data_IF_710152946873
#
_entry.id   IF_710152946873
#
_cell.length_a   1.000
_cell.length_b   1.000
_cell.length_c   1.000
_cell.angle_alpha   90.00
_cell.angle_beta   90.00
_cell.angle_gamma   90.00
#
_symmetry.space_group_name_H-M   'P 1'
#
loop_
_entity.id
_entity.type
_entity.pdbx_description
1 polymer ?
#
# COMPACT_ATOMS: atom_id res chain seq x y z
N UNK A 1 81.79 -16.50 32.40
CA UNK A 1 82.92 -17.00 31.18
C UNK A 1 81.63 -17.36 30.76
N UNK A 2 81.22 -17.39 29.57
CA UNK A 2 80.15 -17.88 28.18
C UNK A 2 80.23 -19.41 28.38
N UNK A 3 79.06 -19.99 27.75
CA UNK A 3 78.40 -19.87 27.10
C UNK A 3 76.87 -19.99 26.67
N UNK A 4 76.26 -19.12 25.61
CA UNK A 4 74.89 -20.19 25.17
C UNK A 4 75.41 -20.70 24.34
N UNK A 5 73.83 -21.87 24.27
CA UNK A 5 73.24 -22.68 22.70
C UNK A 5 72.17 -23.11 23.13
N UNK A 6 70.91 -23.05 22.55
CA UNK A 6 70.37 -24.00 22.17
C UNK A 6 68.94 -24.25 22.39
N UNK A 7 67.84 -23.44 22.72
CA UNK A 7 65.96 -23.92 22.42
C UNK A 7 66.09 -24.74 21.47
N UNK A 8 64.71 -25.67 21.95
CA UNK A 8 63.96 -26.38 21.70
C UNK A 8 62.25 -26.20 22.26
N UNK A 9 61.29 -25.67 21.79
CA UNK A 9 59.95 -26.04 22.11
C UNK A 9 59.25 -26.48 23.30
N UNK A 10 59.11 -25.57 24.01
CA UNK A 10 57.46 -25.85 24.87
C UNK A 10 56.29 -25.77 24.08
N UNK A 11 55.66 -27.09 23.36
CA UNK A 11 54.21 -26.69 23.11
C UNK A 11 53.52 -26.47 24.76
N UNK A 12 52.94 -25.60 25.14
CA UNK A 12 51.43 -25.44 26.32
C UNK A 12 50.72 -25.40 25.66
N UNK A 13 50.00 -26.32 26.21
CA UNK A 13 48.20 -26.44 25.76
C UNK A 13 47.76 -25.22 26.98
N UNK A 14 46.55 -25.20 26.19
CA UNK A 14 45.39 -24.08 26.80
C UNK A 14 44.58 -24.35 27.33
N UNK A 15 44.35 -24.30 28.84
CA UNK A 15 43.00 -24.39 29.67
C UNK A 15 42.19 -24.80 29.06
N UNK A 16 41.20 -25.52 29.64
CA UNK A 16 39.49 -26.27 30.03
C UNK A 16 39.13 -24.74 30.18
N UNK A 17 38.43 -24.32 28.61
CA UNK A 17 37.28 -23.53 28.48
C UNK A 17 35.74 -23.96 29.18
N UNK A 18 35.73 -23.09 30.54
CA UNK A 18 34.52 -22.90 31.32
C UNK A 18 33.24 -23.05 30.24
N UNK A 19 31.72 -24.06 30.33
CA UNK A 19 31.33 -24.19 29.16
C UNK A 19 30.01 -23.11 29.63
N UNK A 20 30.15 -22.20 30.68
CA UNK A 20 29.35 -21.34 30.96
C UNK A 20 29.31 -19.78 29.77
N UNK A 21 30.50 -19.05 29.44
CA UNK A 21 30.30 -18.00 28.25
C UNK A 21 29.79 -18.48 27.12
N UNK A 22 27.98 -17.94 27.36
CA UNK A 22 27.39 -17.67 26.28
C UNK A 22 27.27 -16.26 26.13
N UNK A 23 26.67 -16.13 25.20
CA UNK A 23 26.55 -14.43 24.87
C UNK A 23 24.84 -14.48 24.99
N UNK A 24 24.99 -13.29 25.80
CA UNK A 24 23.75 -12.98 26.35
C UNK A 24 22.39 -12.45 24.66
N UNK A 25 21.27 -13.08 24.82
CA UNK A 25 20.56 -12.80 23.89
C UNK A 25 19.92 -10.96 23.89
N UNK A 26 20.79 -9.78 24.18
CA UNK A 26 20.48 -8.72 24.49
C UNK A 26 21.24 -8.06 23.78
N UNK A 27 21.76 -8.37 22.35
CA UNK A 27 22.60 -7.61 21.28
C UNK A 27 21.54 -6.27 21.19
N UNK A 28 22.29 -5.10 21.31
CA UNK A 28 21.22 -3.79 20.83
C UNK A 28 20.66 -3.85 19.49
N UNK A 29 19.02 -4.18 19.38
CA UNK A 29 18.51 -4.19 18.29
C UNK A 29 18.96 -2.51 17.40
N UNK A 30 19.83 -3.20 16.58
CA UNK A 30 20.55 -2.09 15.69
C UNK A 30 19.00 -0.74 15.22
N UNK A 31 19.31 0.42 15.38
CA UNK A 31 18.19 1.57 14.64
C UNK A 31 18.26 0.83 12.98
N UNK A 32 17.04 1.04 12.42
CA UNK A 32 17.00 0.62 10.93
C UNK A 32 17.74 1.84 10.40
N UNK A 33 18.65 1.61 9.32
CA UNK A 33 19.23 2.78 8.86
C UNK A 33 18.18 3.57 7.88
N UNK A 34 18.47 4.40 7.89
CA UNK A 34 18.16 5.87 7.18
C UNK A 34 18.23 5.52 6.30
N UNK A 35 17.90 4.84 4.98
CA UNK A 35 17.92 4.97 2.99
C UNK A 35 16.84 5.05 2.47
N UNK A 36 17.09 5.91 1.50
CA UNK A 36 15.99 5.92 0.32
C UNK A 36 16.09 4.92 -0.85
N UNK A 37 15.22 3.84 -0.40
CA UNK A 37 14.46 3.53 -1.87
C UNK A 37 15.17 2.62 -2.90
N UNK A 38 16.34 3.20 -2.94
CA UNK A 38 16.76 2.25 -4.39
C UNK A 38 17.68 1.16 -4.50
N UNK A 39 19.05 0.97 -3.22
CA UNK A 39 19.77 0.01 -3.55
C UNK A 39 19.92 -0.69 -2.35
N UNK A 40 19.03 -1.84 -1.93
CA UNK A 40 19.78 -2.79 -0.79
C UNK A 40 19.87 -4.14 -1.37
N UNK A 41 21.68 -4.05 -1.34
CA UNK A 41 22.19 -5.37 -1.82
C UNK A 41 21.31 -6.46 -1.42
N UNK A 42 21.44 -7.57 -2.72
CA UNK A 42 20.82 -8.63 -2.49
C UNK A 42 20.97 -9.45 -0.72
N UNK A 43 22.44 -9.33 -0.70
CA UNK A 43 22.94 -9.85 0.69
C UNK A 43 22.19 -9.22 1.84
N UNK A 44 21.96 -7.95 1.93
CA UNK A 44 21.03 -7.68 3.12
C UNK A 44 19.70 -8.23 3.35
N UNK A 45 19.10 -8.31 2.07
CA UNK A 45 18.04 -9.18 1.82
C UNK A 45 17.86 -10.36 2.61
N UNK A 46 19.01 -11.37 2.06
CA UNK A 46 18.88 -12.39 2.33
C UNK A 46 19.42 -12.65 3.98
N UNK A 47 20.33 -11.87 4.80
CA UNK A 47 20.83 -11.63 6.23
C UNK A 47 19.39 -11.14 6.49
N UNK A 48 18.36 -10.37 6.53
CA UNK A 48 17.31 -10.30 6.64
C UNK A 48 15.81 -11.25 6.93
N UNK A 49 16.32 -12.11 5.78
CA UNK A 49 15.01 -13.41 5.76
C UNK A 49 16.06 -14.43 6.54
N UNK A 50 17.19 -14.46 6.68
CA UNK A 50 18.03 -15.42 7.91
C UNK A 50 17.38 -15.26 9.22
N UNK A 51 17.41 -13.52 9.63
CA UNK A 51 16.91 -13.31 10.56
C UNK A 51 15.65 -13.62 11.22
N UNK A 52 14.46 -13.77 10.28
CA UNK A 52 12.94 -14.28 10.28
C UNK A 52 13.09 -15.86 10.00
N UNK A 53 13.96 -16.44 9.84
CA UNK A 53 14.33 -17.64 9.93
C UNK A 53 14.97 -18.74 10.75
N UNK A 54 15.29 -17.75 12.07
CA UNK A 54 16.38 -18.48 13.25
C UNK A 54 15.37 -19.86 13.81
N UNK A 55 15.89 -20.59 13.71
CA UNK A 55 15.51 -21.42 13.89
C UNK A 55 14.92 -21.80 15.59
N UNK A 56 13.68 -22.23 16.22
CA UNK A 56 13.75 -22.03 17.66
C UNK A 56 14.56 -23.08 18.60
N UNK A 57 15.19 -22.05 19.26
CA UNK A 57 16.42 -23.04 20.37
C UNK A 57 16.14 -24.51 20.32
N UNK A 58 16.65 -25.45 20.63
CA UNK A 58 16.67 -26.86 19.87
C UNK A 58 16.13 -27.38 21.48
N UNK A 59 14.68 -27.66 21.44
CA UNK A 59 14.27 -28.47 22.21
C UNK A 59 12.09 -28.38 22.09
N UNK A 60 12.22 -27.04 21.36
CA UNK A 60 10.66 -26.54 21.52
C UNK A 60 10.04 -27.15 20.10
N UNK A 61 8.85 -27.61 19.90
CA UNK A 61 8.18 -28.58 19.03
C UNK A 61 7.76 -26.73 17.82
N UNK A 62 8.46 -26.63 17.02
CA UNK A 62 7.98 -25.73 15.88
C UNK A 62 7.06 -25.92 15.83
N UNK A 63 5.79 -25.47 16.72
CA UNK A 63 4.30 -25.33 16.21
C UNK A 63 4.60 -24.32 15.04
N UNK A 64 4.78 -25.10 13.70
CA UNK A 64 4.81 -24.31 12.18
C UNK A 64 3.14 -23.75 12.28
N UNK A 65 3.13 -22.67 12.63
CA UNK A 65 1.79 -21.62 12.45
C UNK A 65 1.14 -21.60 11.48
N UNK A 66 0.82 -22.57 10.87
CA UNK A 66 0.30 -22.31 9.07
C UNK A 66 0.11 -20.86 9.22
N UNK A 67 0.69 -19.98 8.69
CA UNK A 67 0.97 -19.08 7.76
C UNK A 67 0.21 -18.32 7.52
N UNK A 68 -1.59 -18.74 7.21
CA UNK A 68 -2.55 -18.36 6.46
C UNK A 68 -1.98 -16.95 6.23
N UNK A 69 -2.38 -16.65 4.92
CA UNK A 69 -2.64 -15.07 4.60
C UNK A 69 -3.46 -14.90 4.58
N UNK A 70 -4.50 -13.72 4.66
CA UNK A 70 -5.63 -12.97 4.51
C UNK A 70 -6.14 -12.77 3.05
N UNK A 71 -6.89 -13.39 2.47
CA UNK A 71 -7.18 -13.31 0.84
C UNK A 71 -7.44 -11.47 0.87
N UNK A 72 -6.72 -10.91 0.42
CA UNK A 72 -6.91 -9.31 -0.34
C UNK A 72 -7.32 -8.73 -2.06
N UNK A 73 -7.03 -9.71 -2.77
CA UNK A 73 -7.51 -9.67 -4.00
C UNK A 73 -8.43 -9.12 -4.68
N UNK A 74 -9.62 -9.83 -3.62
CA UNK A 74 -11.13 -9.34 -3.89
C UNK A 74 -11.29 -8.20 -3.13
N UNK A 75 -11.05 -7.36 -2.81
CA UNK A 75 -10.85 -6.23 -1.58
C UNK A 75 -10.25 -5.31 -2.61
N UNK A 76 -8.96 -5.77 -3.20
CA UNK A 76 -8.12 -4.75 -4.00
C UNK A 76 -8.73 -5.11 -5.57
N UNK A 77 -9.37 -5.74 -6.32
CA UNK A 77 -10.39 -5.45 -7.16
C UNK A 77 -11.46 -4.73 -6.91
N UNK A 78 -12.26 -4.68 -5.89
CA UNK A 78 -13.23 -3.95 -5.35
C UNK A 78 -12.59 -2.49 -5.51
N UNK A 79 -11.47 -2.09 -4.76
CA UNK A 79 -11.18 -0.81 -4.31
C UNK A 79 -10.98 -0.26 -5.99
N UNK A 80 -10.24 -0.90 -6.70
CA UNK A 80 -9.66 -0.89 -8.53
C UNK A 80 -10.82 -0.37 -9.07
N UNK A 81 -11.66 -1.13 -9.23
CA UNK A 81 -13.44 -1.16 -9.87
C UNK A 81 -13.99 0.13 -9.50
N UNK A 82 -13.56 0.38 -8.23
CA UNK A 82 -14.43 1.82 -7.57
C UNK A 82 -13.56 2.79 -8.43
N UNK A 83 -12.38 3.11 -8.13
CA UNK A 83 -12.09 4.22 -8.75
C UNK A 83 -12.20 3.95 -10.80
N UNK A 84 -12.26 2.83 -10.84
CA UNK A 84 -12.79 2.93 -12.04
C UNK A 84 -14.03 3.46 -12.68
N UNK A 85 -14.80 3.17 -11.72
CA UNK A 85 -15.86 3.82 -12.14
C UNK A 85 -16.37 5.25 -11.85
N UNK A 86 -15.08 5.95 -11.03
CA UNK A 86 -15.12 7.22 -10.80
C UNK A 86 -14.52 7.85 -12.22
N UNK A 87 -13.37 6.96 -12.94
CA UNK A 87 -13.13 7.41 -14.63
C UNK A 87 -13.88 7.38 -14.98
N UNK A 88 -15.13 6.67 -15.03
CA UNK A 88 -16.52 6.55 -15.90
C UNK A 88 -17.46 7.83 -15.80
N UNK A 89 -17.40 7.73 -14.48
CA UNK A 89 -18.23 8.63 -14.52
C UNK A 89 -17.52 10.57 -14.31
N UNK A 90 -16.59 10.62 -14.80
CA UNK A 90 -16.12 11.68 -14.88
C UNK A 90 -15.93 11.98 -16.77
N UNK A 91 -15.94 11.00 -17.50
CA UNK A 91 -15.88 11.04 -18.93
C UNK A 91 -17.49 11.19 -19.44
N UNK A 92 -18.37 10.21 -18.75
CA UNK A 92 -19.65 10.59 -18.63
C UNK A 92 -19.86 12.02 -18.80
N UNK A 93 -19.69 13.12 -17.62
CA UNK A 93 -19.45 14.47 -17.16
C UNK A 93 -19.20 15.17 -18.32
N UNK A 94 -17.53 14.51 -18.76
CA UNK A 94 -16.93 15.99 -19.67
C UNK A 94 -17.69 15.36 -21.49
N UNK A 95 -18.39 14.17 -21.34
CA UNK A 95 -18.98 13.70 -22.71
C UNK A 95 -20.51 14.89 -22.84
N UNK A 96 -21.04 14.95 -21.60
CA UNK A 96 -22.27 15.95 -21.29
C UNK A 96 -21.65 17.81 -21.86
N UNK A 97 -20.81 17.76 -21.46
CA UNK A 97 -20.00 19.44 -21.65
C UNK A 97 -19.57 19.36 -23.46
N UNK A 98 -19.60 18.57 -24.42
CA UNK A 98 -19.10 18.65 -25.69
C UNK A 98 -21.14 19.20 -26.24
N UNK A 99 -20.39 20.23 -26.93
CA UNK A 99 -21.68 20.72 -27.61
C UNK A 99 -22.53 20.38 -28.66
N UNK A 100 -22.37 18.70 -28.41
CA UNK A 100 -23.03 18.32 -30.16
C UNK A 100 -24.53 17.51 -29.27
N UNK A 101 -24.76 17.96 -27.99
CA UNK A 101 -26.04 17.29 -27.76
C UNK A 101 -27.01 18.37 -28.00
N UNK A 102 -26.88 19.45 -28.69
CA UNK A 102 -27.56 20.36 -28.99
C UNK A 102 -28.56 19.90 -30.64
N UNK A 103 -28.58 18.28 -30.83
CA UNK A 103 -29.85 17.63 -31.13
C UNK A 103 -29.82 16.53 -30.32
N UNK A 104 -30.65 16.47 -29.48
CA UNK A 104 -31.56 15.19 -29.09
C UNK A 104 -32.50 14.25 -29.81
N UNK A 105 -31.38 13.83 -30.93
CA UNK A 105 -31.57 13.03 -31.72
C UNK A 105 -30.54 11.90 -32.20
N UNK A 106 -29.53 11.32 -31.73
CA UNK A 106 -28.84 10.63 -32.00
C UNK A 106 -29.98 9.31 -32.07
N UNK A 107 -30.17 8.76 -33.46
CA UNK A 107 -30.08 7.00 -34.26
C UNK A 107 -31.29 6.60 -33.15
N UNK A 108 -32.66 7.68 -33.21
CA UNK A 108 -33.44 6.66 -32.49
C UNK A 108 -32.98 6.43 -30.86
N UNK A 109 -32.39 6.67 -30.39
CA UNK A 109 -32.09 6.46 -28.78
C UNK A 109 -32.57 7.49 -28.11
N UNK A 110 -33.63 7.48 -27.98
CA UNK A 110 -34.22 8.44 -26.88
C UNK A 110 -33.73 7.66 -25.33
N UNK A 111 -32.97 8.40 -24.51
CA UNK A 111 -32.33 7.83 -23.43
C UNK A 111 -33.56 8.43 -22.49
N UNK A 112 -33.90 7.83 -22.09
CA UNK A 112 -35.29 8.72 -21.31
C UNK A 112 -34.53 8.24 -19.52
N UNK A 113 -33.57 9.32 -18.67
CA UNK A 113 -33.38 8.77 -17.53
C UNK A 113 -32.64 9.98 -17.07
N UNK A 114 -33.06 11.28 -16.25
CA UNK A 114 -32.59 12.17 -15.81
C UNK A 114 -31.15 12.42 -15.29
N UNK A 115 -30.66 12.82 -16.06
CA UNK A 115 -28.80 12.74 -16.61
C UNK A 115 -28.00 13.18 -15.24
N UNK A 116 -28.86 13.72 -14.44
CA UNK A 116 -28.03 14.09 -13.25
C UNK A 116 -28.30 12.81 -12.00
N UNK A 117 -29.47 11.28 -12.25
CA UNK A 117 -29.63 10.35 -11.60
C UNK A 117 -28.53 9.15 -11.63
N UNK A 118 -28.46 9.15 -13.07
CA UNK A 118 -27.23 8.06 -13.70
C UNK A 118 -25.83 8.88 -13.29
N UNK A 119 -25.31 9.54 -13.49
CA UNK A 119 -24.47 10.58 -12.79
C UNK A 119 -24.33 10.02 -10.93
N UNK A 120 -25.02 10.73 -10.48
CA UNK A 120 -25.08 10.95 -9.18
C UNK A 120 -25.20 9.46 -8.18
N UNK A 121 -25.57 8.03 -8.94
CA UNK A 121 -25.63 6.39 -8.73
C UNK A 121 -24.44 6.05 -9.33
N UNK A 122 -23.71 6.65 -10.29
CA UNK A 122 -22.60 6.17 -10.49
C UNK A 122 -21.29 6.43 -9.65
N UNK A 123 -21.09 7.83 -9.12
CA UNK A 123 -20.87 8.48 -8.69
C UNK A 123 -20.51 8.11 -6.59
N UNK A 124 -21.51 7.66 -6.69
CA UNK A 124 -22.10 7.15 -5.29
C UNK A 124 -21.41 5.45 -5.28
N UNK A 125 -22.55 4.98 -6.19
CA UNK A 125 -21.59 3.21 -6.19
C UNK A 125 -20.17 2.82 -6.30
N UNK A 126 -18.96 4.10 -7.55
CA UNK A 126 -17.95 4.29 -7.35
C UNK A 126 -17.75 4.82 -6.13
N UNK A 127 -17.59 5.29 -5.53
CA UNK A 127 -17.12 6.03 -3.94
C UNK A 127 -17.36 5.00 -2.92
N UNK A 128 -18.41 4.42 -2.77
CA UNK A 128 -18.49 3.25 -1.70
C UNK A 128 -17.77 1.99 -2.13
N UNK A 129 -17.73 1.72 -3.56
CA UNK A 129 -16.93 0.32 -3.66
C UNK A 129 -15.59 0.93 -3.41
N UNK A 130 -15.00 1.69 -4.11
CA UNK A 130 -14.01 2.42 -3.46
C UNK A 130 -13.26 2.57 -2.27
N UNK A 131 -14.14 2.75 -1.45
CA UNK A 131 -13.71 3.03 -0.23
C UNK A 131 -14.10 1.65 0.79
N UNK A 132 -15.12 0.97 0.72
CA UNK A 132 -15.04 -0.18 0.72
C UNK A 132 -14.36 -1.27 0.50
N UNK A 133 -13.72 -1.52 -0.81
CA UNK A 133 -12.59 -2.02 -0.98
C UNK A 133 -11.46 -1.65 -0.60
N UNK A 134 -11.24 -0.31 -0.38
CA UNK A 134 -10.06 0.09 0.40
C UNK A 134 -10.07 -0.02 2.01
N UNK A 135 -10.72 0.01 2.42
CA UNK A 135 -11.12 -0.85 3.82
C UNK A 135 -10.62 -2.20 4.48
N UNK A 136 -11.48 -2.77 3.27
CA UNK A 136 -11.54 -3.83 3.55
C UNK A 136 -9.71 -4.46 3.38
N UNK A 137 -9.38 -3.55 2.21
CA UNK A 137 -7.68 -4.17 1.74
C UNK A 137 -6.80 -3.87 2.56
N UNK A 138 -6.86 -2.74 2.94
CA UNK A 138 -6.41 -2.41 4.29
C UNK A 138 -6.22 -2.97 5.65
N UNK A 139 -7.04 -3.16 6.03
CA UNK A 139 -7.18 -4.66 7.03
C UNK A 139 -6.91 -5.75 7.06
N UNK A 140 -7.14 -6.14 5.79
CA UNK A 140 -6.29 -7.53 5.43
C UNK A 140 -5.10 -7.40 5.62
N UNK A 141 -4.57 -6.89 4.24
CA UNK A 141 -3.18 -6.10 4.40
C UNK A 141 -2.38 -5.99 6.13
N UNK A 142 -3.24 -5.45 6.59
CA UNK A 142 -2.28 -4.98 8.22
C UNK A 142 -2.32 -6.54 8.57
N UNK A 143 -3.24 -7.28 8.84
CA UNK A 143 -2.76 -8.26 9.47
C UNK A 143 -2.14 -9.40 8.49
N UNK A 144 -1.81 -9.18 7.27
CA UNK A 144 -0.94 -10.43 6.13
C UNK A 144 1.14 -9.38 7.18
N UNK A 145 0.86 -8.19 7.58
CA UNK A 145 1.91 -7.73 7.46
C UNK A 145 2.73 -7.27 9.46
N UNK A 146 1.70 -7.82 9.92
CA UNK A 146 1.78 -7.11 11.44
C UNK A 146 3.28 -7.95 12.13
N UNK A 147 3.48 -8.91 11.49
CA UNK A 147 4.61 -9.58 11.87
C UNK A 147 6.50 -9.01 11.42
N UNK A 148 5.89 -8.63 10.27
CA UNK A 148 7.07 -8.00 9.34
C UNK A 148 7.65 -6.65 10.22
N UNK A 149 6.39 -5.71 10.45
CA UNK A 149 6.57 -4.24 11.16
C UNK A 149 5.46 -3.99 11.67
N UNK A 150 5.16 -4.96 13.55
CA UNK A 150 4.36 -4.73 14.48
C UNK A 150 4.10 -3.79 15.09
N UNK A 151 5.12 -2.62 15.08
CA UNK A 151 4.82 -1.45 15.11
C UNK A 151 3.72 -0.68 14.37
N UNK A 152 4.21 -1.14 12.96
CA UNK A 152 3.43 0.12 12.17
C UNK A 152 2.06 0.07 11.70
N UNK A 153 1.23 -0.94 11.88
CA UNK A 153 -0.02 -2.10 11.09
C UNK A 153 -0.67 -2.35 11.99
N UNK A 154 -1.40 -1.72 12.89
CA UNK A 154 -2.28 -2.42 13.69
C UNK A 154 -3.58 -2.83 12.30
N UNK A 155 -4.34 -3.60 12.36
CA UNK A 155 -5.84 -3.20 11.66
C UNK A 155 -6.94 -2.37 12.07
N UNK A 156 -6.67 -2.25 13.53
CA UNK A 156 -7.62 -1.33 14.58
C UNK A 156 -6.94 -0.05 13.19
N UNK A 157 -6.40 0.47 13.07
CA UNK A 157 -5.65 2.03 12.75
C UNK A 157 -6.67 2.16 11.22
N UNK A 158 -6.69 1.63 10.43
CA UNK A 158 -7.18 1.81 9.02
C UNK A 158 -9.09 1.83 9.56
N UNK A 159 -9.68 1.18 10.54
CA UNK A 159 -11.25 1.30 10.77
C UNK A 159 -11.06 2.16 11.53
N UNK A 160 -10.39 2.87 12.74
CA UNK A 160 -9.91 3.89 13.56
C UNK A 160 -10.10 5.15 12.40
N UNK A 161 -9.60 5.21 11.42
CA UNK A 161 -9.26 6.53 10.47
C UNK A 161 -10.42 6.30 9.83
N UNK A 162 -11.19 5.52 9.20
CA UNK A 162 -11.86 5.08 7.97
C UNK A 162 -13.18 5.61 8.25
N UNK A 163 -13.30 4.43 8.92
CA UNK A 163 -14.96 4.40 9.95
C UNK A 163 -14.99 5.41 10.97
N UNK A 164 -14.25 5.97 11.49
CA UNK A 164 -14.44 7.11 12.87
C UNK A 164 -14.66 8.11 12.54
N UNK A 165 -13.10 8.53 11.09
CA UNK A 165 -13.55 9.84 10.36
C UNK A 165 -14.80 10.30 9.54
N UNK A 166 -15.18 9.63 8.94
CA UNK A 166 -16.14 9.40 7.96
C UNK A 166 -17.43 9.31 9.17
N UNK A 167 -17.37 9.02 10.59
CA UNK A 167 -18.80 8.49 11.20
C UNK A 167 -19.04 10.08 11.77
N UNK A 168 -17.31 10.81 12.63
CA UNK A 168 -17.17 12.05 13.01
C UNK A 168 -17.97 13.20 11.88
N UNK A 169 -17.46 13.09 10.48
CA UNK A 169 -18.18 13.83 9.17
C UNK A 169 -19.63 13.38 9.27
N UNK A 170 -20.20 12.48 8.80
CA UNK A 170 -21.80 12.53 8.64
C UNK A 170 -22.14 13.08 10.34
N UNK A 171 -21.76 12.57 11.52
CA UNK A 171 -22.66 13.18 12.65
C UNK A 171 -22.43 15.44 12.84
N UNK A 172 -21.17 15.73 12.21
CA UNK A 172 -21.38 17.09 11.92
C UNK A 172 -22.32 17.39 10.71
N UNK A 173 -22.40 16.81 10.08
CA UNK A 173 -23.13 17.43 8.67
C UNK A 173 -24.98 17.13 9.29
N UNK A 174 -25.43 15.93 10.13
CA UNK A 174 -26.56 15.42 10.45
C UNK A 174 -26.73 16.69 11.87
N UNK A 175 -25.53 17.50 12.52
CA UNK A 175 -25.69 18.19 13.32
C UNK A 175 -26.38 19.75 12.72
N UNK A 176 -27.14 20.81 13.17
CA UNK A 176 -27.77 21.87 13.56
C UNK A 176 -27.10 23.42 14.30
N UNK A 177 -26.29 22.98 15.38
CA UNK A 177 -25.54 24.02 16.00
C UNK A 177 -24.18 24.68 15.72
N UNK A 178 -23.68 25.12 16.54
CA UNK A 178 -21.99 25.47 16.36
C UNK A 178 -21.09 24.75 16.67
N UNK A 179 -21.40 23.54 16.34
CA UNK A 179 -20.39 21.73 16.59
C UNK A 179 -20.32 21.72 15.51
N UNK A 180 -21.23 22.07 14.50
CA UNK A 180 -21.22 21.14 12.78
C UNK A 180 -19.77 21.63 11.93
N UNK A 181 -19.32 23.03 12.42
CA UNK A 181 -18.23 23.65 11.70
C UNK A 181 -16.89 22.72 12.40
N UNK A 182 -17.01 22.46 13.39
CA UNK A 182 -15.10 22.08 14.03
C UNK A 182 -15.91 20.19 13.74
N UNK A 183 -16.56 19.61 13.99
CA UNK A 183 -17.01 18.23 13.67
C UNK A 183 -16.93 17.41 12.05
N UNK A 184 -17.62 18.75 11.38
CA UNK A 184 -16.86 18.33 9.75
C UNK A 184 -15.35 18.15 9.54
N UNK A 185 -14.75 20.03 10.01
CA UNK A 185 -13.17 20.16 9.87
C UNK A 185 -12.61 19.04 10.59
N UNK A 186 -12.88 18.61 12.12
CA UNK A 186 -12.03 17.75 12.96
C UNK A 186 -12.52 16.16 12.32
N UNK A 187 -13.13 15.87 11.71
CA UNK A 187 -13.43 14.33 11.04
C UNK A 187 -12.76 14.92 9.83
N UNK A 188 -12.64 15.60 8.84
CA UNK A 188 -12.24 15.80 7.47
C UNK A 188 -10.53 15.78 7.50
N UNK A 189 -10.12 16.76 8.95
CA UNK A 189 -8.36 16.71 9.55
C UNK A 189 -8.02 15.12 9.68
N UNK A 190 -9.28 14.35 10.74
CA UNK A 190 -8.79 12.83 11.24
C UNK A 190 -8.69 12.15 9.99
N UNK A 191 -9.42 11.93 8.92
CA UNK A 191 -9.10 11.26 7.67
C UNK A 191 -7.74 12.10 7.12
N UNK A 192 -7.73 13.06 6.95
CA UNK A 192 -6.60 13.45 5.88
C UNK A 192 -4.91 12.93 6.55
N UNK A 193 -4.76 13.06 7.78
CA UNK A 193 -3.61 12.54 8.90
C UNK A 193 -3.76 11.11 9.20
N UNK A 194 -4.75 10.18 9.19
CA UNK A 194 -4.85 9.11 9.68
C UNK A 194 -4.76 8.40 7.92
N UNK A 195 -4.60 9.06 6.94
CA UNK A 195 -4.82 8.53 5.87
C UNK A 195 -3.26 8.44 5.65
N UNK A 196 -2.46 9.27 5.88
CA UNK A 196 -1.11 9.14 5.76
C UNK A 196 -0.29 8.43 6.94
N UNK A 197 -0.83 8.18 8.11
CA UNK A 197 -0.30 7.24 9.03
C UNK A 197 -0.79 5.95 8.10
N UNK A 198 -1.88 5.43 7.61
CA UNK A 198 -1.70 4.18 7.37
C UNK A 198 -1.48 4.14 5.99
N UNK A 199 -1.32 4.87 5.27
CA UNK A 199 -0.48 4.83 3.74
C UNK A 199 0.45 4.62 4.15
N UNK A 200 1.79 5.76 4.78
CA UNK A 200 3.14 5.55 5.24
C UNK A 200 3.46 4.15 5.66
N UNK A 201 2.66 3.73 6.69
CA UNK A 201 2.93 2.69 7.65
C UNK A 201 3.01 1.60 5.87
N UNK A 202 1.73 1.23 5.42
CA UNK A 202 2.54 0.06 4.02
C UNK A 202 3.06 0.45 3.57
N UNK A 203 3.54 2.48 3.28
CA UNK A 203 4.90 2.04 2.09
C UNK A 203 5.49 1.41 2.97
N UNK A 204 6.40 1.84 4.34
CA UNK A 204 7.43 1.16 5.49
C UNK A 204 7.27 -0.41 4.98
N UNK A 205 5.88 -0.94 5.75
CA UNK A 205 5.82 -2.44 5.22
C UNK A 205 6.21 -2.76 3.58
N UNK A 206 5.85 -2.22 2.66
CA UNK A 206 6.35 -2.69 1.26
C UNK A 206 7.58 -2.73 0.71
N UNK A 207 8.26 -1.40 1.76
CA UNK A 207 9.98 -1.38 1.32
C UNK A 207 10.27 -2.76 2.15
N UNK A 208 9.82 -2.92 3.56
CA UNK A 208 10.33 -4.33 3.90
C UNK A 208 10.13 -5.65 3.72
N UNK A 209 9.29 -6.04 2.72
CA UNK A 209 8.79 -7.30 2.11
C UNK A 209 9.16 -7.30 0.91
N UNK A 210 10.33 -6.11 0.24
CA UNK A 210 9.94 -6.12 -1.33
C UNK A 210 8.99 -6.26 -2.39
N UNK A 211 8.42 -5.50 -1.69
CA UNK A 211 6.93 -4.84 -2.85
C UNK A 211 7.09 -3.05 -3.22
N UNK A 212 6.69 -3.05 -4.49
CA UNK A 212 6.80 -1.55 -4.98
C UNK A 212 6.39 -0.60 -3.89
N UNK A 213 6.73 0.18 -2.87
CA UNK A 213 6.44 1.29 -1.92
C UNK A 213 6.83 2.90 -2.33
N UNK A 214 6.86 2.90 -3.56
CA UNK A 214 6.65 4.16 -4.58
C UNK A 214 4.87 3.92 -4.86
N UNK A 215 4.70 3.34 -5.55
CA UNK A 215 3.54 3.18 -5.53
C UNK A 215 2.03 3.76 -4.38
N UNK A 216 2.99 3.13 -3.50
CA UNK A 216 2.05 3.91 -2.16
C UNK A 216 2.57 5.22 -2.04
N UNK A 217 3.32 5.98 -2.41
CA UNK A 217 3.71 7.48 -2.09
C UNK A 217 2.86 8.05 -3.06
N UNK A 218 2.43 7.74 -4.43
CA UNK A 218 1.61 8.30 -5.30
C UNK A 218 0.43 8.04 -4.70
N UNK A 219 -0.05 6.66 -3.48
CA UNK A 219 -1.42 6.72 -2.97
C UNK A 219 -1.66 8.13 -1.92
N UNK A 220 -0.55 7.98 -1.26
CA UNK A 220 -0.23 9.53 0.03
C UNK A 220 -0.83 10.77 -0.85
N UNK A 221 -0.46 10.86 -1.71
CA UNK A 221 0.34 12.45 -2.26
C UNK A 221 -0.89 12.54 -3.22
N UNK A 222 -1.47 11.95 -4.06
CA UNK A 222 -2.60 11.73 -5.16
C UNK A 222 -3.58 12.22 -5.12
N UNK A 223 -4.40 11.47 -3.29
CA UNK A 223 -5.90 11.65 -3.24
C UNK A 223 -5.76 13.18 -2.82
N UNK A 224 -4.71 13.83 -2.29
CA UNK A 224 -4.32 15.04 -1.63
C UNK A 224 -4.35 16.24 -3.00
N UNK A 225 -3.33 15.73 -3.74
CA UNK A 225 -3.23 16.62 -5.08
C UNK A 225 -4.39 16.70 -5.64
N UNK A 226 -5.19 16.19 -6.04
CA UNK A 226 -6.75 16.20 -6.57
C UNK A 226 -7.73 16.71 -5.22
N UNK A 227 -7.43 16.90 -4.16
CA UNK A 227 -8.57 17.82 -3.86
C UNK A 227 -8.25 19.12 -3.59
N UNK A 228 -6.45 19.12 -3.69
CA UNK A 228 -6.12 20.85 -3.72
C UNK A 228 -6.57 21.13 -5.27
N UNK A 229 -6.51 20.26 -6.10
CA UNK A 229 -6.66 20.75 -7.69
C UNK A 229 -7.73 20.71 -7.69
N UNK A 230 -9.25 20.44 -7.15
CA UNK A 230 -11.08 20.56 -7.05
C UNK A 230 -11.06 21.89 -6.90
N UNK A 231 -10.32 22.65 -5.46
CA UNK A 231 -10.25 23.52 -4.63
C UNK A 231 -9.97 24.61 -5.40
N UNK A 232 -8.83 24.39 -6.19
CA UNK A 232 -8.28 25.46 -7.12
C UNK A 232 -8.85 25.70 -8.48
N UNK A 233 -9.63 24.70 -9.22
CA UNK A 233 -10.56 25.11 -10.16
C UNK A 233 -12.11 25.36 -9.35
N UNK A 234 -12.24 25.44 -8.63
CA UNK A 234 -13.54 25.47 -7.88
C UNK A 234 -13.47 27.31 -7.51
N UNK A 235 -12.29 27.45 -6.80
CA UNK A 235 -11.92 28.50 -6.83
C UNK A 235 -11.24 29.96 -8.01
N UNK A 236 -11.06 29.11 -8.97
CA UNK A 236 -10.97 29.67 -10.10
C UNK A 236 -12.11 29.80 -10.90
N UNK A 237 -12.92 29.01 -11.13
CA UNK A 237 -13.85 29.30 -11.31
C UNK A 237 -15.33 29.85 -10.84
N UNK A 238 -15.10 30.57 -9.57
CA UNK A 238 -15.89 31.45 -8.61
C UNK A 238 -15.32 32.84 -9.16
N UNK A 239 -14.29 32.92 -9.70
CA UNK A 239 -13.22 34.24 -9.58
C UNK A 239 -13.69 34.61 -11.07
N UNK A 240 -13.43 33.72 -12.69
CA UNK A 240 -13.40 33.80 -13.86
C UNK A 240 -14.96 34.18 -14.12
N UNK A 241 -15.16 34.99 -14.76
CA UNK A 241 -16.39 36.11 -15.58
C UNK A 241 -16.98 34.82 -16.90
N UNK A 242 -18.06 35.00 -16.72
CA UNK A 242 -18.85 33.59 -17.70
C UNK A 242 -18.92 33.75 -18.66
N UNK A 243 -18.10 34.58 -19.34
CA UNK A 243 -17.67 34.79 -21.23
C UNK A 243 -16.37 33.97 -20.87
N UNK A 244 -15.41 33.68 -20.03
CA UNK A 244 -14.61 32.52 -20.18
C UNK A 244 -14.83 31.54 -19.81
N UNK A 245 -15.76 30.59 -19.17
CA UNK A 245 -15.86 29.38 -19.15
C UNK A 245 -16.52 28.73 -19.87
N UNK A 246 -15.89 29.12 -21.12
CA UNK A 246 -16.21 28.26 -22.17
C UNK A 246 -16.02 26.91 -22.46
N UNK A 247 -16.72 26.09 -23.36
CA UNK A 247 -16.72 24.52 -22.94
C UNK A 247 -15.18 24.12 -23.09
N UNK A 248 -14.09 24.51 -23.70
CA UNK A 248 -13.08 24.15 -23.95
C UNK A 248 -12.04 24.42 -22.24
N UNK A 249 -12.52 25.40 -22.12
CA UNK A 249 -12.21 25.55 -20.75
C UNK A 249 -12.31 24.89 -19.11
N UNK A 250 -13.46 24.22 -19.52
CA UNK A 250 -14.50 23.49 -18.55
C UNK A 250 -14.11 21.75 -18.69
N UNK A 251 -14.30 21.46 -20.20
CA UNK A 251 -13.47 20.14 -20.57
C UNK A 251 -11.98 20.08 -20.22
N UNK A 252 -11.02 20.99 -20.23
CA UNK A 252 -9.78 20.94 -19.92
C UNK A 252 -9.50 20.94 -18.53
N UNK A 253 -10.16 21.50 -17.94
CA UNK A 253 -10.42 21.56 -16.45
C UNK A 253 -10.51 19.75 -15.69
N UNK A 254 -11.59 19.26 -16.26
CA UNK A 254 -12.53 18.40 -16.07
C UNK A 254 -11.67 17.04 -16.18
N UNK A 255 -10.64 17.26 -18.06
CA UNK A 255 -10.01 16.44 -18.02
C UNK A 255 -8.96 15.87 -17.64
N UNK A 256 -8.05 17.08 -16.76
CA UNK A 256 -7.10 17.50 -16.01
C UNK A 256 -7.42 16.88 -14.52
N UNK A 257 -8.52 17.05 -14.50
CA UNK A 257 -9.04 16.72 -12.89
C UNK A 257 -9.39 15.24 -12.89
N UNK A 258 -9.46 14.45 -14.07
CA UNK A 258 -10.17 13.12 -14.49
C UNK A 258 -7.99 12.40 -14.67
N UNK A 259 -7.44 13.10 -14.89
CA UNK A 259 -5.89 12.21 -14.81
C UNK A 259 -5.51 11.93 -13.46
N UNK A 260 -6.07 12.65 -12.36
CA UNK A 260 -5.93 12.10 -10.95
C UNK A 260 -6.43 10.88 -10.80
N UNK A 261 -7.88 10.64 -11.47
CA UNK A 261 -8.57 9.61 -10.69
C UNK A 261 -8.07 8.44 -11.63
N UNK A 262 -7.61 8.34 -12.77
CA UNK A 262 -6.56 7.67 -13.56
C UNK A 262 -5.14 7.37 -12.61
N UNK A 263 -4.66 8.18 -12.40
CA UNK A 263 -3.78 7.60 -11.30
C UNK A 263 -4.16 7.23 -10.00
N UNK A 264 -4.95 7.60 -9.71
CA UNK A 264 -5.32 6.88 -8.12
C UNK A 264 -5.49 5.77 -8.54
N UNK A 265 -6.30 4.93 -9.57
CA UNK A 265 -7.14 3.86 -10.12
C UNK A 265 -5.74 2.63 -10.58
N UNK A 266 -4.61 3.45 -11.00
CA UNK A 266 -4.03 2.88 -11.40
C UNK A 266 -2.48 2.46 -10.37
N UNK A 267 -2.12 3.80 -8.96
CA UNK A 267 -1.41 3.06 -8.36
C UNK A 267 -1.60 1.99 -7.10
N UNK A 268 -3.46 2.07 -7.24
CA UNK A 268 -4.02 1.14 -6.24
C UNK A 268 -4.16 -0.02 -6.59
N UNK A 269 -4.13 -0.43 -7.88
CA UNK A 269 -3.67 -1.57 -8.77
C UNK A 269 -2.31 -2.10 -8.37
N UNK A 270 -1.27 -1.31 -9.12
CA UNK A 270 0.37 -1.80 -8.63
C UNK A 270 0.30 -1.60 -7.53
N UNK A 271 -0.16 -0.86 -6.58
CA UNK A 271 0.61 -0.99 -5.06
C UNK A 271 0.36 -2.54 -4.32
N UNK A 272 -1.52 -2.24 -4.29
CA UNK A 272 -2.17 -3.75 -3.91
C UNK A 272 -1.67 -4.81 -4.53
N UNK A 273 -1.58 -5.48 -6.12
CA UNK A 273 -0.77 -6.24 -6.36
C UNK A 273 0.70 -6.63 -5.96
N UNK A 274 1.24 -5.72 -6.04
CA UNK A 274 2.69 -5.84 -5.57
C UNK A 274 3.40 -6.34 -4.24
N UNK A 275 2.03 -5.52 -3.32
CA UNK A 275 2.48 -6.32 -1.83
C UNK A 275 1.78 -7.46 -1.51
N UNK A 276 0.88 -7.88 -2.28
CA UNK A 276 -0.03 -9.11 -2.40
C UNK A 276 1.06 -10.36 -2.44
N UNK A 277 1.66 -9.92 -3.86
CA UNK A 277 2.97 -11.17 -4.37
C UNK A 277 4.25 -11.01 -3.60
N UNK A 278 4.70 -9.83 -2.95
CA UNK A 278 5.65 -9.81 -1.60
C UNK A 278 5.08 -10.67 -0.95
N UNK A 279 3.55 -10.84 -0.05
CA UNK A 279 3.25 -11.25 1.22
C UNK A 279 3.67 -12.72 0.42
N UNK A 280 2.66 -13.37 -0.27
CA UNK A 280 3.09 -14.89 -0.87
C UNK A 280 4.38 -15.31 -1.10
N UNK A 281 5.22 -14.31 -1.77
CA UNK A 281 6.35 -14.73 -1.64
C UNK A 281 7.30 -15.30 -0.25
N UNK A 282 7.04 -14.06 0.85
CA UNK A 282 7.40 -14.18 2.15
C UNK A 282 6.56 -15.48 2.84
N UNK A 283 5.49 -16.01 2.34
CA UNK A 283 5.01 -17.22 2.83
C UNK A 283 5.38 -18.56 2.18
N UNK A 284 5.81 -18.98 1.06
CA UNK A 284 6.57 -19.84 0.64
C UNK A 284 7.52 -20.06 0.73
N UNK A 285 8.53 -18.91 0.88
CA UNK A 285 9.63 -19.30 1.79
C UNK A 285 9.81 -20.00 2.97
N UNK A 286 8.61 -18.84 4.07
CA UNK A 286 8.55 -19.77 4.95
C UNK A 286 7.73 -21.06 5.30
N UNK A 287 7.59 -21.05 4.79
CA UNK A 287 6.95 -23.08 4.29
C UNK A 287 7.98 -23.79 3.39
N UNK A 288 8.81 -23.39 3.38
CA UNK A 288 9.81 -24.16 2.78
C UNK A 288 9.65 -25.18 1.37
N UNK A 289 8.84 -24.38 0.75
CA UNK A 289 8.29 -24.76 -0.59
C UNK A 289 8.53 -23.88 -1.87
N UNK A 290 10.11 -22.70 -1.73
CA UNK A 290 10.18 -22.41 -2.88
C UNK A 290 10.67 -23.46 -3.85
N UNK A 291 9.86 -23.74 -5.01
CA UNK A 291 10.48 -24.57 -6.20
C UNK A 291 11.85 -23.89 -6.67
N UNK A 292 13.35 -24.64 -6.41
CA UNK A 292 14.63 -24.20 -7.19
C UNK A 292 14.32 -23.11 -8.21
N UNK A 293 15.20 -22.29 -8.54
CA UNK A 293 15.00 -21.55 -9.49
C UNK A 293 14.90 -22.11 -10.87
N UNK A 294 13.80 -21.47 -11.38
CA UNK A 294 14.26 -22.28 -12.76
C UNK A 294 15.24 -22.85 -13.98
N UNK A 295 16.12 -21.75 -13.45
CA UNK A 295 17.68 -22.39 -14.22
C UNK A 295 18.41 -23.94 -13.01
N UNK A 296 17.65 -23.54 -11.86
CA UNK A 296 18.72 -24.59 -11.08
C UNK A 296 17.28 -26.54 -11.24
N UNK A 297 16.24 -25.81 -11.87
CA UNK A 297 15.38 -27.03 -12.59
C UNK A 297 15.70 -27.64 -14.14
N UNK A 298 15.99 -26.41 -14.37
CA UNK A 298 16.56 -26.79 -15.96
C UNK A 298 17.98 -27.87 -15.88
N UNK A 299 18.94 -27.11 -15.11
CA UNK A 299 19.68 -27.78 -15.04
C UNK A 299 19.62 -29.11 -14.52
N UNK A 300 19.31 -29.77 -13.66
CA UNK A 300 18.70 -30.43 -12.82
C UNK A 300 18.52 -31.36 -13.96
N UNK A 301 17.20 -30.81 -14.74
CA UNK A 301 16.55 -31.79 -15.78
C UNK A 301 17.72 -32.13 -17.17
N UNK A 302 18.73 -31.16 -17.28
CA UNK A 302 19.64 -31.38 -18.46
C UNK A 302 20.32 -32.76 -17.68
N UNK A 303 20.88 -32.80 -16.29
CA UNK A 303 21.67 -33.47 -15.65
C UNK A 303 20.82 -35.15 -15.73
N UNK A 304 19.40 -34.78 -15.44
CA UNK A 304 18.98 -36.33 -15.09
C UNK A 304 19.18 -37.13 -16.87
N UNK A 305 18.90 -36.13 -18.29
CA UNK A 305 18.95 -36.87 -19.36
C UNK A 305 19.86 -36.52 -19.90
N UNK A 306 21.35 -36.24 -19.57
CA UNK A 306 22.77 -36.45 -19.98
C UNK A 306 22.79 -38.13 -19.56
N UNK A 307 22.23 -38.74 -19.15
CA UNK A 307 22.49 -40.44 -18.62
C UNK A 307 22.03 -41.06 -19.39
#
# INVERSE_FOLDING_TARGET
>A
MENDARSSLSDGAPDAVDPDDRPTADGPVLPAPRMTGSELPPEVWERWADQLDDPPARGRPALRRWRWLIPTRGAAMIATLGWAGAVIAQMLLLAALVPSFDLGKSRGFVVPLDESAWFGATTIVSAAAASLGWLAWTVGAAFNVRRVSPLSTSPLLPLAVYVGGAAIVVTGLLSHGDERTPLVLGGLAWLGVGHVLVVGSFRSAAYRIGALGDEFAKLLWLPMAGVTYRVFVNVVLSLLPDAWKTTLVLFGLGTLGGLFVVGMMLSTWRATTSFEQACHRLNTRALGHELPPIDKVAEAWRQANAR
#
